data_IF_608149590000
#
_entry.id   IF_608149590000
#
_cell.length_a   1.000
_cell.length_b   1.000
_cell.length_c   1.000
_cell.angle_alpha   90.00
_cell.angle_beta   90.00
_cell.angle_gamma   90.00
#
_symmetry.space_group_name_H-M   'P 1'
#
loop_
_entity.id
_entity.type
_entity.pdbx_description
1 polymer ?
#
# COMPACT_ATOMS: atom_id res chain seq x y z
N UNK A 1 12.94 -8.27 4.92
CA UNK A 1 12.61 -6.66 5.63
C UNK A 1 11.20 -6.81 6.42
N UNK A 2 10.86 -6.15 7.10
CA UNK A 2 9.98 -6.22 8.53
C UNK A 2 8.62 -5.16 7.84
N UNK A 3 7.62 -5.37 6.84
CA UNK A 3 7.09 -4.73 6.28
C UNK A 3 5.17 -5.31 7.31
N UNK A 4 4.58 -3.94 7.70
CA UNK A 4 3.51 -4.90 7.97
C UNK A 4 2.25 -3.87 6.71
N UNK A 5 1.34 -4.42 6.83
CA UNK A 5 0.31 -4.09 6.16
C UNK A 5 -1.42 -4.25 6.63
N UNK A 6 -1.78 -3.22 6.83
CA UNK A 6 -2.92 -2.77 7.50
C UNK A 6 -4.42 -3.20 6.56
N UNK A 7 -5.39 -3.59 7.00
CA UNK A 7 -6.69 -3.65 6.48
C UNK A 7 -6.94 -2.98 5.12
N UNK A 8 -7.21 -3.58 4.08
CA UNK A 8 -7.71 -2.99 2.84
C UNK A 8 -9.23 -2.30 3.37
N UNK A 9 -9.40 -0.93 3.08
CA UNK A 9 -10.57 -0.36 2.95
C UNK A 9 -11.18 -0.07 1.91
N UNK A 10 -12.34 -0.46 1.78
CA UNK A 10 -13.67 0.10 0.71
C UNK A 10 -14.27 1.47 0.67
N UNK A 11 -14.25 2.45 -0.18
CA UNK A 11 -14.59 3.61 -0.15
C UNK A 11 -15.51 3.03 -0.89
N UNK A 12 -16.78 3.86 -0.45
CA UNK A 12 -18.02 3.51 -1.40
C UNK A 12 -19.20 4.35 -1.67
N UNK A 13 -19.60 4.89 -2.83
CA UNK A 13 -20.63 6.29 -3.03
C UNK A 13 -21.78 6.14 -1.82
N UNK A 14 -23.23 6.66 -2.35
CA UNK A 14 -23.80 7.09 -1.63
C UNK A 14 -24.86 5.64 -2.32
N UNK A 15 -24.63 5.49 -3.18
CA UNK A 15 -25.59 4.36 -4.29
C UNK A 15 -24.94 3.18 -3.96
N UNK A 16 -23.80 2.78 -2.80
CA UNK A 16 -23.24 1.58 -2.76
C UNK A 16 -21.84 0.79 -3.42
N UNK A 17 -21.61 1.76 -4.59
CA UNK A 17 -20.68 1.16 -5.40
C UNK A 17 -18.97 1.48 -5.05
N UNK A 18 -18.51 0.53 -4.50
CA UNK A 18 -16.89 0.89 -4.21
C UNK A 18 -16.62 1.59 -4.89
N UNK A 19 -16.07 2.79 -5.21
CA UNK A 19 -15.34 4.11 -5.77
C UNK A 19 -13.58 4.12 -5.72
N UNK A 20 -13.21 2.97 -4.17
CA UNK A 20 -11.53 3.13 -3.72
C UNK A 20 -11.51 2.52 -2.79
N UNK A 21 -10.67 1.75 -2.91
CA UNK A 21 -9.37 1.43 -2.15
C UNK A 21 -8.58 1.43 -1.56
N UNK A 22 -8.01 1.58 -0.14
CA UNK A 22 -7.13 2.18 0.38
C UNK A 22 -6.94 1.15 1.67
N UNK A 23 -4.76 1.13 1.42
CA UNK A 23 -4.40 0.45 2.33
C UNK A 23 -3.28 0.93 2.80
N UNK A 24 -3.10 1.31 4.29
CA UNK A 24 -1.65 1.51 4.96
C UNK A 24 -0.98 0.42 5.06
N UNK A 25 0.43 0.67 4.45
CA UNK A 25 1.94 -0.01 4.73
C UNK A 25 2.58 0.49 5.72
N UNK A 26 3.55 -0.15 6.39
CA UNK A 26 4.20 0.49 7.24
C UNK A 26 5.81 -0.46 7.00
N UNK A 27 6.76 0.26 7.01
CA UNK A 27 8.30 -0.50 6.67
C UNK A 27 8.68 -0.09 8.17
N UNK A 28 9.05 -0.96 8.85
CA UNK A 28 9.66 -1.16 10.06
C UNK A 28 11.29 -0.74 9.96
N UNK A 29 11.39 -1.45 9.08
CA UNK A 29 13.55 -1.33 9.02
C UNK A 29 13.77 0.20 8.89
N UNK A 30 13.22 0.97 7.96
CA UNK A 30 13.21 2.42 7.69
C UNK A 30 11.93 3.26 8.33
N UNK A 31 11.10 2.77 8.96
CA UNK A 31 10.13 4.03 9.99
C UNK A 31 9.25 4.63 9.30
N UNK A 32 9.07 4.28 7.75
CA UNK A 32 8.43 4.53 6.80
C UNK A 32 6.72 4.27 6.82
N UNK A 33 5.64 4.68 6.58
CA UNK A 33 4.63 4.65 6.22
C UNK A 33 3.45 5.14 5.38
N UNK A 34 2.82 4.45 4.28
CA UNK A 34 2.53 5.21 3.30
C UNK A 34 0.95 4.35 3.14
N UNK A 35 0.37 5.36 2.73
CA UNK A 35 -1.54 5.00 2.55
C UNK A 35 -1.69 5.08 1.12
N UNK A 36 -1.97 3.77 0.39
CA UNK A 36 -2.10 3.48 -0.97
C UNK A 36 -3.84 3.42 -1.36
N UNK A 37 -4.33 4.57 -2.50
CA UNK A 37 -5.17 4.77 -2.82
C UNK A 37 -5.59 4.47 -4.14
N UNK A 38 -6.15 3.25 -4.13
CA UNK A 38 -6.67 2.89 -5.99
C UNK A 38 -8.07 2.95 -6.60
N UNK A 39 -8.67 3.14 -7.56
CA UNK A 39 -10.04 3.00 -7.83
C UNK A 39 -10.41 1.28 -7.87
N UNK A 40 -9.59 0.64 -8.04
CA UNK A 40 -9.79 -0.97 -7.87
C UNK A 40 -8.41 -1.94 -7.28
N UNK A 41 -9.17 -3.27 -6.33
CA UNK A 41 -8.58 -3.89 -5.86
C UNK A 41 -7.66 -4.02 -6.34
N UNK A 42 -7.38 -4.49 -7.82
CA UNK A 42 -6.15 -4.97 -8.55
C UNK A 42 -5.01 -4.09 -8.59
N UNK A 43 -5.46 -2.78 -9.02
CA UNK A 43 -4.68 -1.87 -9.07
C UNK A 43 -3.77 -1.14 -7.83
N UNK A 44 -4.43 -1.24 -6.65
CA UNK A 44 -4.05 -1.24 -4.92
C UNK A 44 -3.26 -2.21 -4.92
N UNK A 45 -3.30 -3.67 -5.17
CA UNK A 45 -2.58 -4.42 -5.39
C UNK A 45 -0.94 -4.30 -5.66
N UNK A 46 -0.65 -3.79 -7.21
CA UNK A 46 0.12 -3.76 -7.57
C UNK A 46 0.77 -2.77 -7.14
N UNK A 47 0.01 -1.54 -6.41
CA UNK A 47 1.01 -0.05 -6.41
C UNK A 47 1.56 -0.66 -4.97
N UNK A 48 0.57 -1.32 -3.92
CA UNK A 48 1.40 -1.92 -2.50
C UNK A 48 3.06 -2.54 -3.47
N UNK A 49 2.63 -3.73 -4.29
CA UNK A 49 3.63 -4.13 -4.47
C UNK A 49 4.76 -3.40 -4.96
N UNK A 50 4.66 -2.52 -5.58
CA UNK A 50 5.33 -1.37 -6.44
C UNK A 50 6.44 -0.74 -5.28
N UNK A 51 5.11 -0.36 -4.24
CA UNK A 51 6.06 0.25 -2.82
C UNK A 51 6.51 -0.46 -2.36
N UNK A 52 6.75 -2.08 -1.66
CA UNK A 52 7.53 -3.05 -1.58
C UNK A 52 8.62 -3.08 -2.18
N UNK A 53 8.98 -3.48 -3.38
CA UNK A 53 9.59 -3.52 -4.49
C UNK A 53 11.01 -2.07 -4.05
N UNK A 54 10.48 -1.24 -3.77
CA UNK A 54 10.90 0.33 -4.24
C UNK A 54 11.85 0.56 -2.80
N UNK A 55 10.84 0.36 -1.77
CA UNK A 55 11.93 0.35 -0.36
C UNK A 55 12.97 -1.22 -0.32
N UNK A 56 12.72 -2.30 -0.84
CA UNK A 56 13.45 -3.13 -0.90
C UNK A 56 14.90 -2.92 -1.72
N UNK A 57 14.27 -2.12 -3.11
CA UNK A 57 15.67 -1.72 -3.58
C UNK A 57 16.70 -0.66 -2.96
N UNK A 58 15.80 0.24 -2.25
CA UNK A 58 16.58 1.53 -1.54
C UNK A 58 17.60 1.10 -0.32
N UNK A 59 16.69 -0.27 0.46
CA UNK A 59 17.52 -1.04 1.79
C UNK A 59 18.81 -1.54 0.93
N UNK A 60 18.34 -1.97 0.42
CA UNK A 60 19.86 -2.91 -0.93
C UNK A 60 20.98 -1.58 -0.95
N UNK A 61 20.34 -0.61 -1.58
CA UNK A 61 21.54 0.33 -1.85
C UNK A 61 22.26 0.94 -0.43
N UNK A 62 21.19 1.03 0.57
CA UNK A 62 22.08 2.00 1.63
C UNK A 62 22.88 0.58 2.41
N UNK A 63 23.50 -0.86 2.45
CA UNK A 63 24.11 -1.81 2.85
C UNK A 63 25.16 -2.17 1.68
#
# INVERSE_FOLDING_TARGET
>A
MDIEKGKIVEVSDKKNNVTKYIQVIKNKNINELKEIEAESLNALMSKVRGQIIEWESNYKILR
#
